data_IF_026386909450
#
_entry.id   IF_026386909450
#
_cell.length_a   1.000
_cell.length_b   1.000
_cell.length_c   1.000
_cell.angle_alpha   90.00
_cell.angle_beta   90.00
_cell.angle_gamma   90.00
#
_symmetry.space_group_name_H-M   'P 1'
#
loop_
_entity.id
_entity.type
_entity.pdbx_description
1 polymer ?
#
# COMPACT_ATOMS: atom_id res chain seq x y z
N UNK A 1 2.97 -7.62 1.23
CA UNK A 1 3.16 -6.35 2.01
C UNK A 1 4.46 -6.75 2.44
N UNK A 2 5.52 -6.13 2.89
CA UNK A 2 6.97 -6.45 3.86
C UNK A 2 7.32 -5.18 4.90
N UNK A 3 7.65 -5.69 6.16
CA UNK A 3 8.29 -4.31 7.43
C UNK A 3 9.17 -4.96 7.97
N UNK A 4 10.17 -4.45 8.25
CA UNK A 4 11.11 -4.95 9.34
C UNK A 4 11.07 -3.56 10.22
N UNK A 5 10.06 -3.93 11.72
CA UNK A 5 10.15 -2.90 12.74
C UNK A 5 11.36 -2.96 13.33
N UNK A 6 11.76 -1.71 14.00
CA UNK A 6 13.18 -1.68 14.39
C UNK A 6 14.25 -1.24 13.24
N UNK A 7 14.14 -1.48 12.57
CA UNK A 7 14.92 -1.37 11.52
C UNK A 7 14.63 -0.34 10.04
N UNK A 8 13.41 -0.22 9.98
CA UNK A 8 12.89 1.21 8.74
C UNK A 8 13.21 1.93 9.28
N UNK A 9 13.43 2.73 10.28
CA UNK A 9 14.27 4.05 10.45
C UNK A 9 15.33 3.97 10.32
N UNK A 10 16.28 3.42 9.83
CA UNK A 10 17.38 3.83 8.86
C UNK A 10 17.14 3.79 7.33
N UNK A 11 17.37 5.24 6.79
CA UNK A 11 17.14 5.47 5.81
C UNK A 11 17.57 3.84 4.38
N UNK A 12 18.85 4.22 4.60
CA UNK A 12 19.33 2.53 3.92
C UNK A 12 18.86 1.41 4.01
N UNK A 13 18.28 0.75 5.37
CA UNK A 13 17.41 -0.52 5.30
C UNK A 13 16.26 -0.17 4.55
N UNK A 14 15.47 1.16 4.99
CA UNK A 14 14.24 1.64 3.82
C UNK A 14 14.41 1.19 2.19
N UNK A 15 15.40 1.97 1.83
CA UNK A 15 15.39 1.92 0.57
C UNK A 15 15.83 0.79 0.00
N UNK A 16 17.00 0.45 0.38
CA UNK A 16 16.83 -1.48 -0.05
C UNK A 16 15.60 -1.88 -0.03
N UNK A 17 15.26 -1.86 1.15
CA UNK A 17 13.55 -3.50 1.82
C UNK A 17 12.68 -2.62 0.10
N UNK A 18 12.58 -1.33 0.12
CA UNK A 18 11.93 -0.72 -0.89
C UNK A 18 12.19 -0.92 -2.44
N UNK A 19 13.54 -1.16 -2.56
CA UNK A 19 13.94 -1.29 -3.99
C UNK A 19 13.72 -2.85 -4.29
N UNK A 20 13.71 -3.54 -3.13
CA UNK A 20 13.55 -5.41 -3.28
C UNK A 20 12.24 -5.29 -3.61
N UNK A 21 11.36 -4.91 -2.81
CA UNK A 21 10.18 -4.90 -2.85
C UNK A 21 8.83 -4.60 -4.22
N UNK A 22 9.98 -3.55 -4.74
CA UNK A 22 9.26 -3.19 -6.10
C UNK A 22 9.20 -3.78 -7.34
N UNK A 23 10.30 -4.81 -7.42
CA UNK A 23 10.47 -6.01 -7.83
C UNK A 23 10.95 -7.44 -7.70
N UNK A 24 9.71 -7.91 -6.97
CA UNK A 24 9.91 -9.48 -6.12
C UNK A 24 10.04 -10.09 -7.96
N UNK A 25 11.17 -11.06 -8.18
CA UNK A 25 11.23 -11.47 -9.23
C UNK A 25 11.37 -11.35 -10.26
N UNK A 26 11.08 -9.97 -10.74
CA UNK A 26 11.27 -9.05 -11.73
C UNK A 26 9.82 -8.90 -12.50
N UNK A 27 8.97 -9.55 -11.27
CA UNK A 27 7.32 -9.51 -11.54
C UNK A 27 6.41 -8.94 -11.01
N UNK A 28 6.98 -8.77 -9.29
CA UNK A 28 5.66 -9.06 -8.27
C UNK A 28 6.32 -7.73 -7.10
N UNK A 29 5.05 -7.28 -7.19
CA UNK A 29 5.43 -5.84 -6.38
C UNK A 29 5.00 -5.84 -4.95
N UNK A 30 5.08 -5.48 -3.80
CA UNK A 30 4.67 -5.56 -2.32
C UNK A 30 4.92 -4.06 -2.07
N UNK A 31 4.08 -3.92 -1.25
CA UNK A 31 4.06 -2.68 -0.54
C UNK A 31 5.13 -2.21 0.82
N UNK A 32 5.85 -1.30 1.32
CA UNK A 32 6.80 -1.45 2.45
C UNK A 32 5.96 -0.56 3.42
N UNK A 33 6.19 -0.50 4.57
CA UNK A 33 5.54 -0.17 5.92
C UNK A 33 7.54 0.29 6.84
N UNK A 34 7.75 2.00 6.86
CA UNK A 34 8.06 2.10 7.12
C UNK A 34 7.75 2.73 8.58
N UNK A 35 8.74 2.62 9.33
CA UNK A 35 8.78 3.91 10.48
C UNK A 35 9.31 5.44 10.66
N UNK A 36 8.90 5.95 11.09
CA UNK A 36 9.80 7.46 11.11
C UNK A 36 10.16 7.06 12.54
N UNK A 37 11.54 7.63 13.11
CA UNK A 37 12.31 7.69 14.38
C UNK A 37 11.47 8.20 15.35
N UNK A 38 11.12 7.59 16.52
CA UNK A 38 10.33 8.45 17.50
C UNK A 38 11.46 8.89 18.97
N UNK A 39 12.32 8.28 18.62
CA UNK A 39 13.56 9.00 19.10
C UNK A 39 14.17 10.51 18.86
N UNK A 40 14.12 10.74 17.84
CA UNK A 40 15.05 11.87 17.27
C UNK A 40 13.88 12.44 16.74
N UNK A 41 12.66 12.20 16.08
CA UNK A 41 11.16 13.06 15.66
C UNK A 41 10.29 12.91 16.73
N UNK A 42 10.42 13.83 17.52
CA UNK A 42 9.75 13.99 19.26
C UNK A 42 8.28 14.58 18.47
N UNK A 43 8.14 15.28 17.75
CA UNK A 43 6.93 16.16 16.96
C UNK A 43 6.26 15.99 16.04
N UNK A 44 5.33 15.66 15.64
CA UNK A 44 4.34 15.34 14.56
C UNK A 44 4.79 16.59 13.37
N UNK A 45 5.07 17.82 14.03
CA UNK A 45 5.29 18.80 13.12
C UNK A 45 6.50 18.55 12.40
N UNK A 46 7.70 17.62 12.78
CA UNK A 46 8.86 17.86 12.55
C UNK A 46 8.96 16.20 11.39
N UNK A 47 7.85 15.68 11.61
CA UNK A 47 7.51 14.03 10.44
C UNK A 47 7.88 14.60 8.84
N UNK A 48 7.02 15.34 8.51
CA UNK A 48 6.87 15.66 7.15
C UNK A 48 8.67 16.18 6.42
N UNK A 49 9.12 16.96 7.61
CA UNK A 49 10.55 17.41 7.30
C UNK A 49 11.67 16.29 7.19
N UNK A 50 11.11 15.46 8.39
CA UNK A 50 12.36 14.25 8.52
C UNK A 50 12.26 12.94 7.02
N UNK A 51 11.14 13.36 7.05
CA UNK A 51 10.39 11.74 5.38
C UNK A 51 10.95 12.02 4.31
N UNK A 52 10.82 13.55 3.90
CA UNK A 52 11.04 14.07 2.62
C UNK A 52 12.63 14.20 3.03
N UNK A 53 13.20 14.71 3.99
CA UNK A 53 15.14 14.43 3.97
C UNK A 53 15.68 13.57 3.54
N UNK A 54 15.28 12.16 4.10
CA UNK A 54 15.66 10.98 4.01
C UNK A 54 14.45 9.87 2.61
N UNK A 55 14.29 10.67 2.11
CA UNK A 55 13.44 9.87 0.80
C UNK A 55 12.50 8.71 1.05
N UNK A 56 11.68 9.42 2.43
CA UNK A 56 10.29 8.41 2.46
C UNK A 56 9.54 8.76 1.20
N UNK A 57 9.43 8.92 0.32
CA UNK A 57 8.29 9.43 -0.84
C UNK A 57 8.56 8.50 -2.00
N UNK A 58 8.12 7.26 -1.13
CA UNK A 58 7.55 5.93 -2.52
C UNK A 58 6.76 5.89 -2.39
N UNK A 59 5.94 5.43 -3.82
CA UNK A 59 4.94 5.55 -4.17
C UNK A 59 4.05 3.77 -3.41
N UNK A 60 5.12 2.82 -3.30
CA UNK A 60 4.59 1.55 -2.29
C UNK A 60 5.32 1.43 -1.13
N UNK A 61 5.53 2.85 -0.25
CA UNK A 61 5.84 3.26 1.24
C UNK A 61 4.35 3.57 1.80
N UNK A 62 4.82 2.99 2.73
CA UNK A 62 3.77 3.51 3.76
C UNK A 62 4.15 3.44 4.77
N UNK A 63 4.18 5.38 5.17
CA UNK A 63 5.25 5.66 6.31
C UNK A 63 4.29 6.12 7.74
N UNK A 64 4.99 5.51 8.89
CA UNK A 64 4.23 5.44 10.14
C UNK A 64 4.84 5.97 11.45
N UNK A 65 3.99 6.56 11.89
CA UNK A 65 4.93 7.55 13.03
C UNK A 65 3.57 7.58 13.78
N UNK A 66 3.44 7.60 15.48
CA UNK A 66 4.82 7.39 16.04
C UNK A 66 4.62 5.80 16.69
N UNK A 67 5.30 5.30 17.92
CA UNK A 67 4.97 4.05 18.36
C UNK A 67 3.83 3.84 19.00
N UNK A 68 3.23 2.39 19.08
CA UNK A 68 2.33 1.88 19.70
C UNK A 68 2.89 1.46 21.16
N UNK A 69 1.77 2.23 22.25
CA UNK A 69 1.69 1.16 23.66
C UNK A 69 0.66 0.07 23.47
N UNK A 70 1.40 -0.99 23.95
CA UNK A 70 0.08 -2.22 24.56
C UNK A 70 0.69 -2.69 25.86
N UNK A 71 0.06 -2.40 26.72
CA UNK A 71 0.40 -2.93 28.61
C UNK A 71 1.71 -2.54 28.80
N UNK A 72 2.30 -3.16 29.27
CA UNK A 72 3.72 -2.17 29.05
C UNK A 72 4.62 -2.41 28.47
N UNK A 73 4.78 -3.11 27.02
CA UNK A 73 5.48 -3.05 25.64
C UNK A 73 4.86 -2.36 24.74
N UNK A 74 6.14 -1.50 23.70
CA UNK A 74 5.86 -0.62 22.66
C UNK A 74 6.48 -1.48 21.53
N UNK A 75 5.65 -0.95 20.47
CA UNK A 75 5.84 -1.55 18.77
C UNK A 75 5.89 -0.69 17.86
N UNK A 76 6.33 -0.90 17.30
CA UNK A 76 6.59 -0.15 16.53
C UNK A 76 4.91 -0.08 15.31
N UNK A 77 4.54 1.23 14.53
CA UNK A 77 3.04 1.65 14.18
C UNK A 77 3.11 0.38 13.57
N UNK A 78 4.21 0.59 12.18
CA UNK A 78 4.31 -0.07 11.05
C UNK A 78 3.56 -1.75 11.56
N UNK A 79 4.07 -2.59 12.57
CA UNK A 79 3.36 -3.83 12.89
C UNK A 79 2.28 -3.90 12.87
N UNK A 80 1.60 -2.66 14.06
CA UNK A 80 0.06 -2.44 13.72
C UNK A 80 -0.38 -2.43 12.39
N UNK A 81 -0.67 -1.47 11.94
CA UNK A 81 -1.32 -1.21 11.06
C UNK A 81 -1.29 -2.10 9.45
N UNK A 82 -0.12 -3.18 9.75
CA UNK A 82 0.10 -4.40 8.86
C UNK A 82 -0.88 -5.56 9.53
N UNK A 83 -0.68 -5.87 10.68
CA UNK A 83 -2.33 -6.63 11.55
C UNK A 83 -3.28 -5.80 11.22
N UNK A 84 -3.49 -4.72 11.34
CA UNK A 84 -5.10 -4.09 10.90
C UNK A 84 -5.47 -4.46 9.02
N UNK A 85 -4.57 -4.32 8.65
CA UNK A 85 -5.05 -4.34 6.93
C UNK A 85 -4.75 -5.97 7.02
N UNK A 86 -3.98 -6.50 7.39
CA UNK A 86 -4.26 -8.16 7.32
C UNK A 86 -5.49 -8.70 7.90
N UNK A 87 -6.01 -8.10 9.02
CA UNK A 87 -7.57 -9.05 9.22
C UNK A 87 -8.81 -8.28 7.72
N UNK A 88 -8.42 -6.88 7.86
CA UNK A 88 -9.18 -6.20 6.70
C UNK A 88 -9.18 -7.04 5.20
N UNK A 89 -7.79 -7.23 4.78
CA UNK A 89 -7.83 -8.03 3.55
C UNK A 89 -8.38 -9.54 3.83
N UNK A 90 -8.29 -10.19 5.01
CA UNK A 90 -8.79 -11.88 5.04
C UNK A 90 -10.69 -11.43 5.08
N UNK A 91 -11.15 -10.43 6.01
CA UNK A 91 -12.89 -10.44 6.14
C UNK A 91 -13.22 -9.75 4.54
N UNK A 92 -12.91 -9.44 3.63
CA UNK A 92 -12.71 -9.02 2.11
C UNK A 92 -12.13 -10.20 1.12
N UNK A 93 -12.03 -11.37 1.42
CA UNK A 93 -11.63 -12.75 0.25
C UNK A 93 -10.06 -12.60 0.19
N UNK A 94 -9.17 -11.24 0.66
CA UNK A 94 -7.95 -11.23 0.25
C UNK A 94 -8.11 -9.94 -0.54
N UNK A 95 -8.72 -9.64 -0.55
CA UNK A 95 -8.71 -8.22 -2.08
C UNK A 95 -8.52 -7.31 -1.28
N UNK A 96 -7.47 -6.31 -1.52
CA UNK A 96 -7.12 -4.73 -0.72
C UNK A 96 -7.99 -4.11 -1.28
N UNK A 97 -9.24 -3.74 -1.40
CA UNK A 97 -9.92 -2.35 -2.05
C UNK A 97 -10.26 -1.37 -0.84
N UNK A 98 -10.12 -1.98 0.51
CA UNK A 98 -10.33 -1.09 1.49
C UNK A 98 -9.58 -0.36 2.29
N UNK A 99 -10.25 0.44 2.68
CA UNK A 99 -8.69 1.76 2.96
C UNK A 99 -8.86 1.02 4.72
N UNK A 100 -7.17 1.39 5.09
CA UNK A 100 -7.09 1.29 6.37
C UNK A 100 -7.58 2.27 7.21
N UNK A 101 -7.85 3.46 6.79
CA UNK A 101 -7.81 4.14 7.92
C UNK A 101 -9.31 4.17 8.63
N UNK A 102 -9.30 4.99 9.55
CA UNK A 102 -10.87 4.82 10.20
C UNK A 102 -10.79 3.59 10.87
N UNK A 103 -10.42 2.34 10.53
CA UNK A 103 -9.81 1.02 11.53
C UNK A 103 -9.96 1.23 12.58
N UNK A 104 -10.75 0.07 13.51
CA UNK A 104 -9.81 -0.27 15.12
C UNK A 104 -9.02 -1.16 15.12
N UNK A 105 -8.28 -0.59 15.73
CA UNK A 105 -6.58 -1.20 16.06
C UNK A 105 -6.84 -1.16 17.88
N UNK A 106 -6.18 -2.09 18.35
CA UNK A 106 -6.35 -2.90 19.33
C UNK A 106 -4.55 -2.25 20.14
N UNK A 107 -4.90 -1.25 20.96
CA UNK A 107 -4.03 -0.68 21.54
C UNK A 107 -4.27 0.49 22.94
N UNK A 108 -3.28 0.89 23.79
CA UNK A 108 -3.16 1.55 24.64
C UNK A 108 -3.32 2.83 24.98
N UNK A 109 -1.97 3.23 23.75
CA UNK A 109 -1.80 4.82 23.44
C UNK A 109 -1.08 4.64 22.10
N UNK A 110 -0.42 5.61 22.39
CA UNK A 110 0.73 6.75 21.01
C UNK A 110 1.23 6.74 22.21
N UNK A 111 2.68 6.51 22.11
CA UNK A 111 4.21 6.87 22.48
C UNK A 111 5.48 7.01 21.62
N UNK A 112 6.74 7.58 22.26
CA UNK A 112 7.67 8.08 21.91
C UNK A 112 8.18 6.46 21.88
N UNK A 113 9.92 6.47 21.77
CA UNK A 113 10.80 5.58 21.68
C UNK A 113 11.38 5.46 23.58
N UNK A 114 11.17 6.14 24.18
CA UNK A 114 11.44 6.48 25.63
C UNK A 114 9.88 6.21 26.12
N UNK A 115 8.67 6.13 25.99
CA UNK A 115 8.26 5.99 26.90
C UNK A 115 6.66 7.07 26.64
N UNK A 116 7.48 8.44 26.44
CA UNK A 116 6.57 9.57 26.61
C UNK A 116 5.48 9.55 25.52
N UNK A 117 3.99 9.96 26.41
CA UNK A 117 2.89 9.46 25.67
C UNK A 117 3.01 10.70 24.39
N UNK A 118 2.01 10.62 23.42
CA UNK A 118 1.81 10.96 22.18
C UNK A 118 0.08 10.78 22.06
N UNK A 119 -0.14 12.38 22.12
CA UNK A 119 -1.69 12.74 21.79
C UNK A 119 -1.95 13.17 20.59
N UNK A 120 -2.57 12.51 20.09
CA UNK A 120 -2.92 13.69 18.53
C UNK A 120 -4.36 13.68 18.67
N UNK A 121 -5.05 15.24 18.19
CA UNK A 121 -6.41 15.14 17.77
C UNK A 121 -6.32 15.16 16.60
N UNK A 122 -7.62 15.22 15.87
CA UNK A 122 -8.34 14.94 14.65
C UNK A 122 -7.62 15.84 13.48
N UNK A 123 -6.60 17.17 14.12
CA UNK A 123 -6.20 18.21 13.17
C UNK A 123 -4.83 18.04 12.78
N UNK A 124 -4.26 17.48 13.87
CA UNK A 124 -2.92 16.89 13.98
C UNK A 124 -2.84 15.44 13.21
N UNK A 125 -3.84 14.63 13.37
CA UNK A 125 -3.34 13.28 12.48
C UNK A 125 -4.05 13.52 11.02
N UNK A 126 -4.56 15.03 11.47
CA UNK A 126 -5.35 14.78 9.52
C UNK A 126 -4.02 15.64 9.00
N UNK A 127 -3.39 16.45 9.43
CA UNK A 127 -2.05 17.19 8.85
C UNK A 127 -1.04 16.02 8.75
N UNK A 128 -0.69 14.94 9.55
CA UNK A 128 -0.07 13.73 9.56
C UNK A 128 -0.40 13.33 8.08
N UNK A 129 -1.69 12.85 7.97
CA UNK A 129 -2.64 12.31 6.79
C UNK A 129 -2.14 12.70 5.39
N UNK A 130 -2.27 14.40 5.53
CA UNK A 130 -2.17 15.17 4.38
C UNK A 130 -0.59 15.43 3.32
N UNK A 131 -0.07 14.54 5.10
CA UNK A 131 2.03 14.31 4.21
C UNK A 131 2.49 13.07 4.34
N UNK A 132 1.35 12.31 3.94
CA UNK A 132 1.55 10.83 3.56
C UNK A 132 1.97 10.21 4.56
N UNK A 133 1.25 10.38 5.76
CA UNK A 133 2.22 9.83 7.00
C UNK A 133 0.76 9.07 7.69
N UNK A 134 1.14 7.65 7.92
CA UNK A 134 0.08 6.74 8.31
C UNK A 134 -0.08 7.00 10.16
N UNK A 135 -1.31 7.48 10.98
CA UNK A 135 -0.85 7.28 12.28
C UNK A 135 -1.96 6.69 13.34
N UNK A 136 -2.67 6.89 14.25
CA UNK A 136 -3.41 6.97 14.93
C UNK A 136 -3.96 7.83 15.81
N UNK A 137 -5.44 7.68 16.26
CA UNK A 137 -6.07 8.79 17.27
C UNK A 137 -6.78 7.72 18.23
N UNK A 138 -6.88 8.52 19.15
CA UNK A 138 -8.22 8.00 20.19
C UNK A 138 -9.41 9.07 19.33
N UNK A 139 -10.35 8.50 19.01
CA UNK A 139 -11.62 8.94 18.90
C UNK A 139 -13.21 8.46 18.96
N UNK A 140 -14.03 8.63 18.29
CA UNK A 140 -15.14 8.04 18.58
C UNK A 140 -15.20 6.50 18.71
N UNK A 141 -15.36 5.61 19.44
CA UNK A 141 -15.36 4.49 19.14
C UNK A 141 -14.08 3.59 19.86
N UNK A 142 -12.73 4.13 19.88
CA UNK A 142 -11.60 4.11 20.36
C UNK A 142 -10.39 4.20 19.42
N UNK A 143 -9.01 4.04 19.63
CA UNK A 143 -7.88 4.34 18.78
C UNK A 143 -8.33 3.29 17.31
N UNK A 144 -8.18 4.21 16.57
CA UNK A 144 -8.77 3.85 15.21
C UNK A 144 -7.05 4.56 14.07
N UNK A 145 -6.70 3.26 13.42
CA UNK A 145 -5.56 3.87 12.35
C UNK A 145 -6.26 5.27 11.96
N UNK A 146 -6.03 6.06 11.13
CA UNK A 146 -5.55 7.35 10.98
C UNK A 146 -4.26 7.68 9.73
N UNK A 147 -5.11 7.82 8.29
CA UNK A 147 -4.38 7.69 7.39
C UNK A 147 -4.39 6.87 5.81
N UNK A 148 -4.97 7.28 4.55
CA UNK A 148 -4.75 6.25 3.76
C UNK A 148 -3.79 7.28 2.84
N UNK A 149 -3.30 7.41 2.23
CA UNK A 149 -1.96 8.25 2.16
C UNK A 149 -0.34 7.23 1.47
N UNK A 150 -0.27 6.99 0.82
CA UNK A 150 1.26 6.97 0.81
C UNK A 150 2.18 7.54 0.68
N UNK A 151 3.56 7.13 0.84
CA UNK A 151 4.87 8.13 1.34
C UNK A 151 5.07 9.34 0.39
N UNK A 152 4.43 8.71 -1.24
CA UNK A 152 4.50 9.78 -2.30
C UNK A 152 3.74 11.28 -1.94
N UNK A 153 2.84 11.27 -1.40
CA UNK A 153 2.10 12.44 -0.78
C UNK A 153 2.86 13.54 -0.09
N UNK A 154 2.31 14.64 -0.84
CA UNK A 154 1.69 15.35 -1.65
C UNK A 154 2.77 15.32 -3.01
N UNK A 155 3.72 14.72 -2.75
CA UNK A 155 4.52 14.99 -3.70
C UNK A 155 3.56 14.66 -5.65
N UNK A 156 3.17 13.64 -5.31
CA UNK A 156 2.49 12.83 -6.12
C UNK A 156 0.85 12.82 -5.90
N UNK A 157 0.35 13.29 -6.52
CA UNK A 157 -1.38 13.62 -6.56
C UNK A 157 -2.09 12.64 -7.42
N UNK A 158 -1.30 11.96 -8.50
CA UNK A 158 -1.80 10.99 -8.43
C UNK A 158 -2.91 9.63 -8.10
N UNK A 159 -3.77 9.95 -8.46
CA UNK A 159 -4.82 9.00 -7.51
C UNK A 159 -4.49 7.58 -6.70
N UNK A 160 -4.27 6.71 -8.13
CA UNK A 160 -3.68 5.31 -8.32
C UNK A 160 -2.42 5.38 -7.12
N UNK A 161 -1.28 6.37 -6.81
CA UNK A 161 -0.15 5.92 -6.31
C UNK A 161 -0.49 6.56 -5.30
N UNK A 162 -1.02 7.51 -4.41
CA UNK A 162 -0.91 8.29 -3.49
C UNK A 162 -2.27 7.85 -2.22
N UNK A 163 -2.65 7.08 -3.18
CA UNK A 163 -3.90 6.39 -1.81
C UNK A 163 -3.69 4.66 -1.41
N UNK A 164 -3.17 4.66 -0.57
CA UNK A 164 -2.66 3.07 0.19
C UNK A 164 -3.41 2.05 -0.99
N UNK A 165 -5.25 2.22 -0.60
CA UNK A 165 -6.21 0.81 -0.93
C UNK A 165 -6.13 0.71 -2.49
N UNK A 166 -5.78 1.92 -3.38
CA UNK A 166 -5.82 1.60 -4.71
C UNK A 166 -4.91 1.30 -5.20
N UNK A 167 -3.31 1.74 -4.47
CA UNK A 167 -1.69 1.30 -4.77
C UNK A 167 -1.59 -0.34 -4.84
N UNK A 168 -2.33 -0.71 -3.13
CA UNK A 168 -2.59 -2.43 -3.28
C UNK A 168 -3.17 -2.90 -3.78
N UNK A 169 -4.69 -2.19 -4.63
CA UNK A 169 -5.44 -2.54 -5.55
C UNK A 169 -4.90 -3.43 -6.49
N UNK A 170 -4.33 -2.20 -7.41
CA UNK A 170 -3.22 -2.14 -8.46
C UNK A 170 -2.50 -3.39 -8.64
N UNK A 171 -1.76 -3.36 -7.69
CA UNK A 171 -0.54 -4.31 -7.23
C UNK A 171 -0.95 -5.85 -7.42
N UNK A 172 -2.59 -6.08 -6.35
CA UNK A 172 -2.82 -7.23 -6.43
C UNK A 172 -3.38 -7.74 -7.58
N UNK A 173 -4.43 -7.06 -8.20
CA UNK A 173 -4.42 -7.28 -9.52
C UNK A 173 -3.36 -7.59 -10.45
N UNK A 174 -2.34 -6.75 -10.55
CA UNK A 174 -1.43 -7.22 -11.61
C UNK A 174 -1.02 -8.86 -11.36
N UNK A 175 -0.95 -8.46 -9.81
CA UNK A 175 -0.47 -9.91 -9.45
C UNK A 175 -1.26 -11.79 -9.60
N UNK A 176 -2.32 -11.38 -9.79
CA UNK A 176 -3.45 -12.25 -10.01
C UNK A 176 -3.81 -12.29 -11.62
N UNK A 177 -3.33 -11.27 -11.61
CA UNK A 177 -3.25 -11.59 -13.50
C UNK A 177 -1.92 -12.44 -13.84
N UNK A 178 -0.85 -12.17 -13.61
CA UNK A 178 0.24 -13.10 -13.37
C UNK A 178 -0.36 -14.60 -13.22
N UNK A 179 -0.48 -14.81 -11.86
CA UNK A 179 -0.97 -16.11 -11.84
C UNK A 179 -1.36 -16.42 -12.28
N UNK A 180 -2.58 -15.89 -13.17
CA UNK A 180 -3.55 -16.14 -13.78
C UNK A 180 -3.19 -17.10 -15.10
N UNK A 181 -2.52 -16.27 -15.69
CA UNK A 181 -2.33 -16.24 -16.94
C UNK A 181 -1.39 -16.92 -17.29
N UNK A 182 -0.25 -17.17 -16.52
CA UNK A 182 1.86 -17.88 -16.42
C UNK A 182 1.20 -18.94 -17.00
N UNK A 183 0.41 -19.87 -16.86
CA UNK A 183 0.38 -21.13 -17.71
C UNK A 183 0.03 -21.05 -19.52
N UNK A 184 0.24 -19.40 -20.04
CA UNK A 184 -0.09 -19.64 -21.22
C UNK A 184 0.88 -18.48 -21.90
N UNK A 185 2.24 -18.56 -20.82
CA UNK A 185 3.28 -18.20 -21.41
C UNK A 185 3.83 -19.48 -22.38
N UNK A 186 4.06 -18.99 -23.65
CA UNK A 186 5.18 -19.48 -24.25
C UNK A 186 4.20 -20.81 -25.68
N UNK A 187 2.40 -20.12 -25.37
CA UNK A 187 1.87 -20.89 -26.17
C UNK A 187 1.77 -19.87 -27.12
N UNK A 188 1.33 -20.76 -28.25
CA UNK A 188 1.28 -20.21 -29.25
C UNK A 188 0.34 -18.87 -29.59
N UNK A 189 0.77 -17.72 -29.76
CA UNK A 189 -0.09 -16.69 -29.76
C UNK A 189 -1.09 -16.74 -30.96
N UNK A 190 -2.35 -16.29 -30.51
CA UNK A 190 -3.48 -16.33 -31.60
C UNK A 190 -4.45 -15.38 -31.32
N UNK A 191 -5.92 -14.89 -31.78
CA UNK A 191 -6.32 -13.92 -31.20
C UNK A 191 -7.65 -14.85 -30.70
N UNK A 192 -7.65 -16.19 -30.54
CA UNK A 192 -8.66 -16.54 -29.64
C UNK A 192 -8.14 -16.69 -27.86
N UNK A 193 -7.04 -16.53 -27.87
CA UNK A 193 -6.25 -16.77 -26.55
C UNK A 193 -6.20 -15.18 -26.09
N UNK A 194 -5.75 -13.98 -27.06
CA UNK A 194 -6.22 -12.77 -26.92
C UNK A 194 -7.51 -12.84 -26.17
N UNK A 195 -8.49 -13.17 -27.01
CA UNK A 195 -10.04 -12.67 -26.87
C UNK A 195 -10.19 -13.49 -25.28
N UNK A 196 -9.89 -15.00 -25.03
CA UNK A 196 -9.94 -15.49 -23.61
C UNK A 196 -9.28 -15.13 -22.57
N UNK A 197 -8.35 -14.15 -23.15
CA UNK A 197 -7.83 -13.37 -21.78
C UNK A 197 -8.53 -12.51 -21.39
N UNK A 198 -8.90 -11.53 -22.40
CA UNK A 198 -9.85 -10.25 -22.12
C UNK A 198 -11.04 -10.27 -21.23
N UNK A 199 -11.60 -11.43 -22.09
CA UNK A 199 -13.06 -11.67 -21.86
C UNK A 199 -12.96 -12.10 -20.18
N UNK A 200 -12.39 -13.25 -19.92
CA UNK A 200 -12.15 -13.39 -18.67
C UNK A 200 -12.03 -12.58 -17.60
N UNK A 201 -10.59 -11.73 -17.90
CA UNK A 201 -10.64 -10.52 -17.18
C UNK A 201 -11.56 -9.88 -16.91
N UNK A 202 -12.51 -9.17 -17.87
CA UNK A 202 -13.82 -7.99 -18.05
C UNK A 202 -14.55 -8.96 -17.38
N UNK A 203 -14.75 -10.07 -16.99
CA UNK A 203 -15.71 -11.00 -16.25
C UNK A 203 -15.36 -10.70 -14.68
N UNK A 204 -13.71 -11.15 -14.17
CA UNK A 204 -13.31 -10.86 -13.18
C UNK A 204 -13.67 -9.29 -12.28
N UNK A 205 -13.27 -7.98 -13.65
CA UNK A 205 -13.36 -6.92 -13.05
C UNK A 205 -15.20 -6.60 -12.93
N UNK A 206 -16.01 -6.94 -13.82
CA UNK A 206 -17.46 -6.75 -13.84
C UNK A 206 -18.15 -7.70 -12.01
N UNK A 207 -17.39 -8.59 -11.58
CA UNK A 207 -17.17 -9.11 -10.67
C UNK A 207 -17.10 -8.19 -9.46
N UNK A 208 -15.97 -7.65 -8.98
CA UNK A 208 -15.54 -6.52 -8.67
C UNK A 208 -16.67 -5.95 -8.55
N UNK A 209 -16.76 -5.52 -9.75
CA UNK A 209 -17.67 -3.76 -9.65
C UNK A 209 -19.46 -4.01 -8.92
N UNK A 210 -19.43 -5.70 -9.42
CA UNK A 210 -20.69 -5.77 -8.80
C UNK A 210 -20.71 -5.91 -6.92
N UNK A 211 -19.68 -6.56 -6.77
CA UNK A 211 -19.40 -6.17 -5.30
C UNK A 211 -19.44 -4.83 -4.51
N UNK A 212 -18.97 -4.33 -5.04
CA UNK A 212 -18.93 -3.04 -4.80
C UNK A 212 -17.21 -2.27 -4.32
N UNK A 213 -16.59 -3.43 -5.27
CA UNK A 213 -14.85 -3.13 -4.78
C UNK A 213 -14.32 -2.02 -5.45
N UNK A 214 -14.69 -1.97 -7.07
CA UNK A 214 -14.29 -1.27 -7.57
C UNK A 214 -15.82 -0.18 -8.19
N UNK A 215 -15.31 0.93 -8.45
CA UNK A 215 -16.58 1.58 -9.50
C UNK A 215 -16.83 1.56 -10.84
N UNK A 216 -15.60 0.66 -11.80
CA UNK A 216 -15.75 0.41 -12.82
C UNK A 216 -14.57 -0.03 -13.43
N UNK A 217 -14.13 -1.21 -14.50
CA UNK A 217 -13.04 -0.86 -15.17
C UNK A 217 -12.88 -2.01 -15.98
N UNK A 218 -12.48 -2.03 -17.00
CA UNK A 218 -12.04 -2.74 -18.37
C UNK A 218 -10.83 -3.05 -18.82
N UNK A 219 -10.16 -4.18 -19.48
CA UNK A 219 -9.20 -4.45 -20.35
C UNK A 219 -9.83 -4.86 -21.45
N UNK A 220 -8.98 -3.79 -22.35
CA UNK A 220 -8.87 -3.80 -23.82
C UNK A 220 -7.80 -4.19 -24.47
N UNK A 221 -7.66 -4.85 -25.24
CA UNK A 221 -6.64 -5.23 -26.55
C UNK A 221 -6.81 -4.04 -27.46
N UNK A 222 -5.92 -3.02 -27.48
CA UNK A 222 -5.80 -2.45 -28.35
C UNK A 222 -4.83 -2.56 -29.85
N UNK A 223 -5.42 -2.71 -30.77
CA UNK A 223 -4.23 -3.08 -32.07
C UNK A 223 -3.36 -2.10 -32.58
N UNK A 224 -3.84 -0.79 -32.01
CA UNK A 224 -3.14 0.31 -31.99
C UNK A 224 -1.61 0.04 -31.46
N UNK A 225 -1.84 -0.20 -30.13
CA UNK A 225 -0.47 -0.82 -29.28
C UNK A 225 0.63 -1.92 -29.60
N UNK A 226 -0.14 -3.24 -30.11
CA UNK A 226 -0.06 -4.22 -30.58
C UNK A 226 0.57 -4.50 -31.92
N UNK A 227 1.31 -3.91 -32.51
CA UNK A 227 2.12 -3.70 -34.21
C UNK A 227 2.66 -5.36 -34.42
N UNK A 228 2.35 -5.76 -35.57
CA UNK A 228 2.22 -7.07 -36.00
C UNK A 228 4.20 -7.47 -35.77
N UNK A 229 4.70 -7.06 -35.80
CA UNK A 229 6.23 -7.12 -35.11
C UNK A 229 6.12 -7.54 -34.18
N UNK A 230 5.61 -6.55 -33.17
CA UNK A 230 5.98 -6.87 -31.49
C UNK A 230 4.95 -8.29 -31.64
N UNK A 231 3.53 -8.56 -31.95
CA UNK A 231 3.29 -10.42 -31.85
C UNK A 231 3.91 -10.99 -32.56
N UNK A 232 4.89 -11.02 -33.54
CA UNK A 232 6.07 -12.18 -33.94
C UNK A 232 6.96 -12.03 -33.15
N UNK A 233 7.31 -10.83 -32.38
CA UNK A 233 8.43 -11.65 -31.12
C UNK A 233 7.08 -12.01 -29.82
N UNK A 234 6.06 -12.53 -30.01
CA UNK A 234 5.29 -12.94 -29.02
C UNK A 234 5.12 -11.69 -27.75
N UNK A 235 4.91 -10.70 -28.21
CA UNK A 235 4.42 -9.45 -27.06
C UNK A 235 3.10 -9.25 -27.48
N UNK A 236 2.57 -8.68 -26.68
CA UNK A 236 1.15 -8.36 -26.52
C UNK A 236 0.90 -7.79 -25.27
N UNK A 237 0.45 -6.23 -25.74
CA UNK A 237 0.26 -5.22 -24.74
C UNK A 237 -1.26 -4.91 -24.16
#
# INVERSE_FOLDING_TARGET
>A
MVLAPGWTHDPEVAAVMTAKASTINGLFKASVLVDVPADTVRKYTDVPAWKNNNNYVGVDQIVCWPMVKLGEKKYHLSTAVMGAMGVLDAKNDDIPYESPSNKNIQMDGLCLSDGTEVVLDLEQANYLNGQGVVTALNFIGGWKLWGNRTGCYPANTDVKDNFICLRRMFNWHAQTFIQSYWSKVDNPMNKRLIDLVVDSENIRINGFVSRGFLLGGRIEYLKEENPTTDQMDGIVR
#
